data_IF_204199748081
#
_entry.id   IF_204199748081
#
_cell.length_a   1.000
_cell.length_b   1.000
_cell.length_c   1.000
_cell.angle_alpha   90.00
_cell.angle_beta   90.00
_cell.angle_gamma   90.00
#
_symmetry.space_group_name_H-M   'P 1'
#
loop_
_entity.id
_entity.type
_entity.pdbx_description
1 polymer ?
#
# COMPACT_ATOMS: atom_id res chain seq x y z
N UNK A 1 -14.54 12.80 -1.74
CA UNK A 1 -13.58 12.10 -1.17
C UNK A 1 -14.07 11.60 0.14
N UNK A 2 -15.37 11.58 0.86
CA UNK A 2 -16.00 10.50 1.23
C UNK A 2 -16.26 8.93 0.68
N UNK A 3 -16.31 8.66 -0.36
CA UNK A 3 -16.37 7.67 -0.57
C UNK A 3 -15.21 7.22 -1.01
N UNK A 4 -14.17 7.80 -1.41
CA UNK A 4 -12.73 7.39 -1.24
C UNK A 4 -12.18 6.96 -0.13
N UNK A 5 -12.55 7.51 1.50
CA UNK A 5 -12.26 6.76 2.59
C UNK A 5 -13.21 5.83 3.00
N UNK A 6 -14.70 5.76 2.76
CA UNK A 6 -15.24 5.17 3.66
C UNK A 6 -16.68 4.59 2.82
N UNK A 7 -16.31 4.23 1.63
CA UNK A 7 -17.17 3.72 0.38
C UNK A 7 -17.24 2.06 1.18
N UNK A 8 -18.13 1.42 0.05
CA UNK A 8 -18.48 -0.24 0.52
C UNK A 8 -17.72 -0.74 -0.50
N UNK A 9 -16.94 -0.33 -1.73
CA UNK A 9 -16.47 -0.77 -2.37
C UNK A 9 -14.90 -1.29 -1.69
N UNK A 10 -14.22 -2.36 -2.78
CA UNK A 10 -12.61 -2.62 -1.99
C UNK A 10 -11.92 -1.61 -2.55
N UNK A 11 -12.00 -1.13 -3.21
CA UNK A 11 -11.01 0.46 -3.90
C UNK A 11 -11.37 2.09 -2.86
N UNK A 12 -12.41 1.49 -1.93
CA UNK A 12 -12.17 2.72 -0.97
C UNK A 12 -11.04 2.09 -0.01
N UNK A 13 -10.51 3.11 0.40
CA UNK A 13 -9.54 2.67 1.24
C UNK A 13 -9.16 2.30 2.67
N UNK A 14 -10.57 2.21 3.78
CA UNK A 14 -10.87 1.24 4.83
C UNK A 14 -11.18 0.12 4.06
N UNK A 15 -11.10 -0.77 3.25
CA UNK A 15 -11.66 -1.93 2.31
C UNK A 15 -10.04 -2.13 1.64
N UNK A 16 -9.51 -1.11 0.91
CA UNK A 16 -8.53 -1.32 0.70
C UNK A 16 -7.08 -1.98 1.56
N UNK A 17 -7.13 -1.40 3.06
CA UNK A 17 -6.52 -1.27 3.88
C UNK A 17 -6.83 -2.63 4.77
N UNK A 18 -6.46 -4.31 4.96
CA UNK A 18 -6.63 -5.26 5.37
C UNK A 18 -6.43 -4.99 7.13
N UNK A 19 -5.14 -4.82 7.83
CA UNK A 19 -4.42 -4.70 8.32
C UNK A 19 -3.27 -3.81 8.49
N UNK A 20 -3.46 -2.92 9.70
CA UNK A 20 -1.97 -2.51 9.88
C UNK A 20 -1.56 -2.75 11.26
N UNK A 21 -0.03 -3.29 11.01
CA UNK A 21 0.95 -4.20 11.78
C UNK A 21 1.27 -2.92 12.69
N UNK A 22 1.69 -3.17 14.22
CA UNK A 22 2.05 -3.01 15.16
C UNK A 22 3.49 -3.74 15.77
N UNK A 23 4.04 -3.45 16.57
CA UNK A 23 5.39 -4.04 17.18
C UNK A 23 6.67 -4.41 16.50
N UNK A 24 7.13 -5.23 15.86
CA UNK A 24 8.35 -5.79 15.01
C UNK A 24 8.22 -5.26 13.53
N UNK A 25 6.82 -5.03 13.41
CA UNK A 25 6.14 -5.13 11.66
C UNK A 25 5.64 -3.62 11.96
N UNK A 26 5.63 -3.09 13.20
CA UNK A 26 4.98 -1.12 12.95
C UNK A 26 5.79 -0.58 11.77
N UNK A 27 4.63 -0.03 10.61
CA UNK A 27 4.98 0.91 9.87
C UNK A 27 4.51 -0.11 8.07
N UNK A 28 4.31 -1.20 8.63
CA UNK A 28 3.88 -1.83 7.16
C UNK A 28 2.15 -1.93 7.15
N UNK A 29 1.42 -1.98 6.23
CA UNK A 29 -0.15 -2.28 6.22
C UNK A 29 -0.67 -3.30 5.20
N UNK A 30 -1.21 -3.89 5.19
CA UNK A 30 -1.83 -5.22 4.26
C UNK A 30 -2.54 -4.87 3.71
N UNK A 31 -2.99 -5.11 2.33
CA UNK A 31 -3.83 -4.65 1.22
C UNK A 31 -4.54 -5.91 0.94
N UNK A 32 -5.79 -5.44 0.40
CA UNK A 32 -6.71 -6.53 -0.31
C UNK A 32 -6.36 -7.84 -1.36
N UNK A 33 -4.93 -7.10 -2.23
CA UNK A 33 -4.95 -7.92 -3.23
C UNK A 33 -3.69 -8.19 -2.94
N UNK A 34 -2.83 -8.36 -1.50
CA UNK A 34 -1.77 -8.98 -1.07
C UNK A 34 -1.94 -10.83 -1.22
N UNK A 35 -3.43 -11.47 -0.96
CA UNK A 35 -3.43 -12.46 -1.26
C UNK A 35 -3.92 -13.47 -2.71
N UNK A 36 -3.70 -12.19 -3.26
CA UNK A 36 -4.38 -12.68 -4.66
C UNK A 36 -3.02 -12.65 -5.63
N UNK A 37 -2.37 -11.71 -6.03
CA UNK A 37 -1.03 -12.12 -6.23
C UNK A 37 -0.36 -10.24 -6.29
N UNK A 38 1.19 -10.44 -6.60
CA UNK A 38 1.79 -9.41 -6.55
C UNK A 38 1.66 -8.09 -7.65
N UNK A 39 1.18 -8.71 -9.15
CA UNK A 39 0.60 -7.59 -10.14
C UNK A 39 -0.47 -6.97 -9.51
N UNK A 40 -1.25 -7.28 -9.30
CA UNK A 40 -2.61 -6.34 -8.70
C UNK A 40 -2.12 -5.89 -7.23
N UNK A 41 -1.47 -6.37 -6.59
CA UNK A 41 -0.54 -5.59 -5.12
C UNK A 41 -0.23 -4.12 -5.33
N UNK A 42 0.75 -4.56 -6.34
CA UNK A 42 1.40 -3.03 -7.12
C UNK A 42 0.57 -2.10 -7.49
N UNK A 43 -0.39 -2.72 -8.22
CA UNK A 43 -1.02 -1.82 -9.26
C UNK A 43 -2.04 -0.71 -7.93
N UNK A 44 -2.05 -1.74 -7.17
CA UNK A 44 -2.99 -0.64 -5.99
C UNK A 44 -2.27 0.22 -5.24
N UNK A 45 -0.76 0.05 -5.21
CA UNK A 45 -0.54 1.26 -4.57
C UNK A 45 -0.34 2.37 -5.24
N UNK A 46 0.07 1.69 -6.57
CA UNK A 46 0.47 2.98 -8.15
C UNK A 46 -1.09 3.71 -7.89
N UNK A 47 -1.98 2.93 -7.91
CA UNK A 47 -3.36 3.74 -8.07
C UNK A 47 -3.62 4.55 -7.09
N UNK A 48 -3.30 4.26 -5.37
CA UNK A 48 -3.49 4.93 -4.09
C UNK A 48 -2.58 6.19 -4.29
N UNK A 49 -1.09 6.01 -4.92
CA UNK A 49 -0.29 7.23 -5.16
C UNK A 49 -0.63 8.54 -5.82
N UNK A 50 -1.31 7.74 -7.20
CA UNK A 50 -2.30 8.89 -8.43
C UNK A 50 -3.35 9.29 -7.15
N UNK A 51 -4.25 8.96 -6.35
CA UNK A 51 -5.65 9.23 -5.67
C UNK A 51 -4.69 10.48 -4.76
N UNK A 52 -3.82 9.62 -3.83
CA UNK A 52 -2.97 11.33 -2.93
C UNK A 52 -2.78 12.50 -3.59
N UNK A 53 -1.80 12.21 -4.59
CA UNK A 53 -0.76 13.39 -5.52
C UNK A 53 -1.82 14.27 -6.01
N UNK A 54 -3.22 13.44 -6.57
CA UNK A 54 -4.43 14.05 -7.00
C UNK A 54 -5.08 14.98 -6.30
N UNK A 55 -5.69 14.44 -4.68
CA UNK A 55 -6.21 15.23 -3.79
C UNK A 55 -5.53 16.35 -3.00
N UNK A 56 -3.83 16.12 -3.27
CA UNK A 56 -2.93 17.03 -2.46
C UNK A 56 -3.13 18.38 -3.71
N UNK A 57 -2.83 18.16 -4.94
CA UNK A 57 -3.41 19.36 -5.69
C UNK A 57 -4.27 19.83 -4.96
N UNK A 58 -5.40 19.37 -5.27
CA UNK A 58 -6.89 20.03 -4.33
C UNK A 58 -6.76 20.65 -3.44
N UNK A 59 -5.55 20.38 -2.45
CA UNK A 59 -5.94 21.00 -0.82
C UNK A 59 -6.25 20.07 -0.33
N UNK A 60 -5.96 18.79 -0.39
CA UNK A 60 -6.59 17.96 0.60
C UNK A 60 -5.20 16.83 0.83
N UNK A 61 -5.46 16.51 2.24
CA UNK A 61 -4.17 15.38 2.59
C UNK A 61 -4.44 14.33 2.91
N UNK A 62 -4.37 13.40 1.57
CA UNK A 62 -4.85 12.25 1.74
C UNK A 62 -3.60 10.97 1.93
N UNK A 63 -2.21 11.75 1.68
CA UNK A 63 -0.59 11.00 2.14
C UNK A 63 -0.94 10.76 3.47
N UNK A 64 -1.44 11.55 4.25
CA UNK A 64 -1.07 11.72 5.99
C UNK A 64 -2.15 10.92 6.42
N UNK A 65 -3.98 10.46 6.08
CA UNK A 65 -4.36 9.81 6.40
C UNK A 65 -4.09 8.80 7.18
N UNK A 66 -4.91 8.60 8.03
CA UNK A 66 -4.82 7.21 9.02
C UNK A 66 -3.29 7.40 9.27
N UNK A 67 -2.18 7.93 9.87
CA UNK A 67 -1.22 8.20 10.12
C UNK A 67 0.02 7.15 9.49
N UNK A 68 -0.26 8.26 7.59
CA UNK A 68 0.64 7.72 6.70
C UNK A 68 0.44 6.42 6.56
N UNK A 69 -1.09 5.63 6.32
CA UNK A 69 -1.39 4.34 6.08
C UNK A 69 -0.88 4.14 4.73
N UNK A 70 -1.23 5.04 3.51
CA UNK A 70 -0.86 4.41 2.36
C UNK A 70 0.75 4.18 2.04
N UNK A 71 1.79 5.01 2.76
CA UNK A 71 2.82 4.64 3.12
C UNK A 71 3.26 3.38 3.84
N UNK A 72 2.51 2.97 4.56
CA UNK A 72 2.48 1.42 5.66
C UNK A 72 1.91 0.77 4.58
N UNK A 73 1.54 0.41 3.39
CA UNK A 73 0.96 -0.51 2.61
C UNK A 73 1.72 -0.22 1.23
N UNK A 74 2.51 0.59 1.40
CA UNK A 74 3.68 0.82 -0.28
C UNK A 74 4.89 0.26 0.64
N UNK A 75 5.49 0.65 2.10
CA UNK A 75 6.17 -0.22 2.73
C UNK A 75 6.25 -1.61 2.47
N UNK A 76 5.17 -2.32 3.06
CA UNK A 76 4.79 -4.24 3.08
C UNK A 76 4.85 -4.14 1.30
N UNK A 77 4.15 -3.96 0.34
CA UNK A 77 4.73 -4.21 -1.13
C UNK A 77 6.32 -4.09 -1.41
N UNK A 78 6.62 -2.74 -1.36
CA UNK A 78 8.02 -2.95 -1.41
C UNK A 78 9.19 -3.69 -0.48
N UNK A 79 8.63 -4.07 0.05
CA UNK A 79 9.86 -5.16 1.28
C UNK A 79 9.53 -6.22 0.54
N UNK A 80 8.37 -7.09 0.10
CA UNK A 80 8.41 -8.09 -0.18
C UNK A 80 8.59 -7.98 -1.59
N UNK A 81 8.13 -7.22 -2.57
CA UNK A 81 8.50 -7.36 -4.22
C UNK A 81 10.28 -6.87 -4.54
N UNK A 82 10.77 -5.88 -3.57
CA UNK A 82 11.56 -5.01 -3.83
C UNK A 82 13.01 -5.92 -3.54
N UNK A 83 12.52 -5.84 -1.95
CA UNK A 83 13.60 -6.36 -1.15
C UNK A 83 13.74 -7.59 -1.09
N UNK A 84 12.65 -8.44 -1.70
CA UNK A 84 12.60 -9.97 -1.50
C UNK A 84 12.61 -10.40 -0.27
N UNK A 85 12.07 -9.59 0.73
CA UNK A 85 12.13 -10.28 1.98
C UNK A 85 10.28 -10.85 2.36
N UNK A 86 10.41 -11.53 3.16
CA UNK A 86 8.94 -12.03 3.55
C UNK A 86 8.23 -10.85 4.37
N UNK A 87 6.97 -10.70 4.72
CA UNK A 87 6.00 -10.01 5.22
C UNK A 87 5.11 -10.50 6.22
N UNK A 88 4.23 -10.29 7.53
CA UNK A 88 3.41 -10.45 8.05
C UNK A 88 2.18 -10.63 7.20
N UNK A 89 1.54 -11.80 7.21
CA UNK A 89 -0.26 -11.63 6.81
C UNK A 89 -0.69 -12.17 7.86
N UNK A 90 -2.06 -11.34 7.78
CA UNK A 90 -3.27 -11.71 8.50
C UNK A 90 -4.32 -12.38 7.72
N UNK A 91 -4.53 -13.55 7.62
CA UNK A 91 -6.26 -14.62 7.11
C UNK A 91 -7.09 -13.50 6.45
N UNK A 92 -7.79 -12.98 5.52
CA UNK A 92 -9.14 -12.15 5.28
C UNK A 92 -9.68 -12.78 4.11
N UNK A 93 -10.96 -12.58 4.65
CA UNK A 93 -12.00 -12.91 3.42
C UNK A 93 -12.02 -11.37 2.29
N UNK A 94 -11.78 -11.57 0.91
CA UNK A 94 -12.07 -11.01 -0.05
C UNK A 94 -13.10 -11.31 -0.85
N UNK A 95 -14.16 -10.21 -1.03
CA UNK A 95 -15.59 -10.11 -1.68
C UNK A 95 -15.30 -11.07 -2.95
N UNK A 96 -14.42 -11.00 -3.75
CA UNK A 96 -14.24 -11.68 -5.19
C UNK A 96 -13.47 -13.05 -5.24
N UNK A 97 -12.90 -13.07 -4.28
CA UNK A 97 -11.78 -14.50 -4.39
C UNK A 97 -12.05 -15.09 -3.39
N UNK A 98 -12.76 -14.52 -2.17
CA UNK A 98 -12.46 -15.67 -1.25
C UNK A 98 -11.64 -15.75 -0.05
N UNK A 99 -11.53 -16.28 0.93
CA UNK A 99 -10.33 -16.28 1.53
C UNK A 99 -9.00 -16.30 1.43
N UNK A 100 -8.37 -15.60 1.83
CA UNK A 100 -6.80 -15.43 1.86
C UNK A 100 -5.85 -16.12 2.45
N UNK A 101 -5.27 -17.00 2.77
CA UNK A 101 -4.84 -17.47 3.80
C UNK A 101 -3.08 -17.32 4.55
N UNK A 102 -2.33 -16.66 3.36
CA UNK A 102 -1.17 -16.47 2.96
C UNK A 102 -0.87 -15.12 2.01
N UNK A 103 0.25 -14.81 1.80
CA UNK A 103 1.01 -13.51 1.11
C UNK A 103 1.03 -14.42 -0.20
N UNK A 104 0.88 -14.14 -1.41
CA UNK A 104 0.92 -14.65 -3.06
C UNK A 104 2.16 -14.55 -3.55
N UNK A 105 2.93 -15.43 -3.91
CA UNK A 105 4.06 -15.29 -4.63
C UNK A 105 3.78 -15.24 -6.09
N UNK A 106 2.67 -15.25 -6.24
CA UNK A 106 2.27 -14.94 -8.05
C UNK A 106 2.79 -13.41 -8.23
N UNK A 107 3.47 -13.56 -9.76
CA UNK A 107 4.12 -12.15 -9.91
C UNK A 107 4.81 -11.30 -8.80
N UNK A 108 5.42 -12.25 -7.85
CA UNK A 108 6.43 -11.79 -6.86
C UNK A 108 7.60 -10.83 -7.43
N UNK A 109 8.19 -9.26 -7.29
CA UNK A 109 9.17 -8.97 -8.07
C UNK A 109 8.02 -7.73 -9.06
N UNK A 110 7.29 -7.76 -9.33
CA UNK A 110 6.63 -6.66 -10.13
C UNK A 110 7.14 -5.35 -9.30
N UNK A 111 7.50 -4.48 -10.40
CA UNK A 111 7.20 -3.19 -10.09
C UNK A 111 7.03 -2.26 -11.27
N UNK A 112 6.30 -1.04 -10.67
CA UNK A 112 5.71 -0.18 -11.57
C UNK A 112 6.21 1.08 -10.85
N UNK A 113 6.36 2.06 -11.85
CA UNK A 113 7.36 3.67 -12.09
C UNK A 113 6.14 4.73 -11.24
N UNK A 114 5.48 4.51 -10.46
CA UNK A 114 4.31 5.11 -9.70
C UNK A 114 4.97 5.28 -8.57
N UNK A 115 5.98 4.53 -7.86
CA UNK A 115 6.32 4.68 -6.34
C UNK A 115 6.80 5.51 -6.48
N UNK A 116 7.53 6.59 -7.26
CA UNK A 116 8.06 7.67 -6.83
C UNK A 116 7.23 8.64 -6.54
N UNK A 117 6.58 8.93 -7.02
CA UNK A 117 5.44 9.91 -6.11
C UNK A 117 5.09 9.73 -4.72
N UNK A 118 4.89 8.39 -4.12
CA UNK A 118 4.95 8.30 -2.52
C UNK A 118 6.33 8.77 -2.07
N UNK A 119 7.97 7.85 -2.97
CA UNK A 119 9.00 8.20 -2.37
C UNK A 119 8.91 9.69 -2.13
N UNK A 120 8.74 10.72 -3.20
CA UNK A 120 8.82 12.06 -2.89
C UNK A 120 8.28 12.56 -1.96
N UNK A 121 6.91 12.51 -1.88
CA UNK A 121 5.85 12.93 -1.23
C UNK A 121 6.14 12.75 0.32
N UNK A 122 6.43 11.40 0.53
CA UNK A 122 6.76 11.16 2.18
C UNK A 122 7.99 12.00 2.42
N UNK A 123 9.38 11.55 1.50
CA UNK A 123 10.19 11.67 2.11
C UNK A 123 11.08 13.48 2.43
N UNK A 124 10.37 13.88 1.24
CA UNK A 124 10.54 15.47 0.89
C UNK A 124 9.67 16.34 1.30
N UNK A 125 8.23 16.31 1.58
CA UNK A 125 6.95 16.88 1.62
C UNK A 125 6.82 16.59 3.26
N UNK A 126 6.45 15.33 3.65
CA UNK A 126 6.38 14.97 4.86
C UNK A 126 8.15 14.26 6.22
N UNK A 127 9.24 14.55 5.83
CA UNK A 127 9.80 14.64 6.17
C UNK A 127 9.87 12.78 6.96
N UNK A 128 9.38 11.79 6.73
CA UNK A 128 9.15 10.56 6.47
C UNK A 128 10.03 9.58 5.86
N UNK A 129 10.89 8.85 6.74
CA UNK A 129 12.12 8.36 5.74
C UNK A 129 11.33 6.64 5.61
N UNK A 130 10.81 6.34 3.81
CA UNK A 130 10.61 4.97 3.69
C UNK A 130 11.62 4.07 3.44
N UNK A 131 11.24 3.33 4.50
CA UNK A 131 12.53 2.43 4.43
C UNK A 131 12.84 1.39 3.43
N UNK A 132 11.40 0.69 3.06
CA UNK A 132 11.29 -0.18 2.04
C UNK A 132 11.37 0.13 0.58
N UNK A 133 10.63 1.71 0.16
CA UNK A 133 9.74 2.43 -0.97
C UNK A 133 11.08 3.01 -1.35
N UNK A 134 12.20 3.19 -0.89
CA UNK A 134 13.44 3.93 -1.28
C UNK A 134 14.11 2.94 -2.42
N UNK A 135 14.18 1.15 -2.48
CA UNK A 135 14.77 0.45 -2.81
C UNK A 135 14.08 0.56 -4.71
N UNK A 136 12.86 0.88 -4.17
CA UNK A 136 11.83 1.12 -5.34
C UNK A 136 12.73 1.97 -7.05
N UNK A 137 13.42 3.00 -6.41
CA UNK A 137 14.35 4.11 -7.36
C UNK A 137 15.42 3.55 -7.66
N UNK A 138 15.67 2.32 -7.20
CA UNK A 138 17.30 2.10 -7.75
C UNK A 138 17.04 1.02 -9.20
#
# INVERSE_FOLDING_TARGET
MTYLLEGEGNGCLKNTIVHVFDGDDAGLAQIQESGRDQGHATLVIGLLGIIAQTTWNQGDDFFGYNDNVILKAAEYSAKYNVAGLDVPFVEYYNRVHGWHTEVSADARGTQRPMWEVLYGHYAKVKNVEPKWTQYTLM
#
